data_IF_875181681158
#
_entry.id   IF_875181681158
#
_cell.length_a   1.000
_cell.length_b   1.000
_cell.length_c   1.000
_cell.angle_alpha   90.00
_cell.angle_beta   90.00
_cell.angle_gamma   90.00
#
_symmetry.space_group_name_H-M   'P 1'
#
loop_
_entity.id
_entity.type
_entity.pdbx_description
1 polymer ?
#
# COMPACT_ATOMS: atom_id res chain seq x y z
N UNK A 1 2.98 3.00 -6.08
CA UNK A 1 3.43 3.04 -4.91
C UNK A 1 3.80 4.64 -4.92
N UNK A 2 3.73 5.55 -3.62
CA UNK A 2 2.82 5.25 -2.72
C UNK A 2 1.38 6.16 -2.66
N UNK A 3 0.33 5.31 -2.67
CA UNK A 3 -1.10 5.96 -2.66
C UNK A 3 -1.19 6.80 -1.72
N UNK A 4 -2.26 7.82 -1.38
CA UNK A 4 -2.69 8.94 -3.01
C UNK A 4 -1.23 9.67 -3.20
N UNK A 5 -0.19 9.47 -2.87
CA UNK A 5 0.87 9.88 -3.50
C UNK A 5 1.63 10.62 -2.28
N UNK A 6 3.31 10.30 -2.89
CA UNK A 6 4.41 10.41 -1.42
C UNK A 6 5.24 12.04 -1.52
N UNK A 7 4.73 12.91 -2.63
CA UNK A 7 5.64 13.70 -2.73
C UNK A 7 5.10 15.32 -2.21
N UNK A 8 4.30 15.32 -0.91
CA UNK A 8 3.29 16.13 -0.69
C UNK A 8 4.02 16.22 0.98
N UNK A 9 4.78 15.33 1.49
CA UNK A 9 5.27 15.52 2.67
C UNK A 9 5.43 17.11 3.22
N UNK A 10 4.97 17.29 4.64
CA UNK A 10 5.18 18.59 4.77
C UNK A 10 6.03 19.21 5.12
N UNK A 11 7.12 20.16 4.36
CA UNK A 11 8.36 20.90 4.79
C UNK A 11 9.14 20.04 4.24
N UNK A 12 8.86 18.72 3.35
CA UNK A 12 9.42 17.74 2.59
C UNK A 12 10.23 17.14 3.38
N UNK A 13 9.45 16.28 4.49
CA UNK A 13 10.07 15.81 5.74
C UNK A 13 9.47 14.35 5.88
N UNK A 14 10.36 13.06 6.17
CA UNK A 14 10.31 11.62 5.54
C UNK A 14 8.95 11.07 6.67
N UNK A 15 8.09 10.56 6.07
CA UNK A 15 7.14 9.69 6.93
C UNK A 15 7.16 8.92 7.61
N UNK A 16 8.31 8.25 7.50
CA UNK A 16 9.42 7.11 8.74
C UNK A 16 9.24 7.25 9.41
N UNK A 17 9.03 9.00 10.05
CA UNK A 17 9.71 9.59 11.41
C UNK A 17 8.02 10.36 11.78
N UNK A 18 7.66 9.95 12.90
CA UNK A 18 6.34 11.24 13.25
C UNK A 18 6.31 12.63 13.10
N UNK A 19 7.64 13.24 12.50
CA UNK A 19 7.89 15.08 12.30
C UNK A 19 7.18 14.73 10.95
N UNK A 20 7.14 13.79 10.12
CA UNK A 20 7.36 13.66 8.82
C UNK A 20 5.77 13.15 8.58
N UNK A 21 4.88 12.82 9.56
CA UNK A 21 3.86 11.99 9.22
C UNK A 21 2.63 12.47 8.46
N UNK A 22 2.73 14.26 8.24
CA UNK A 22 2.08 15.02 7.39
C UNK A 22 1.75 14.85 5.72
N UNK A 23 0.81 14.88 5.31
CA UNK A 23 0.89 15.08 3.49
C UNK A 23 0.52 16.23 3.24
N UNK A 24 0.53 17.39 2.56
CA UNK A 24 -0.64 18.48 2.87
C UNK A 24 -0.71 19.11 1.55
N UNK A 25 -1.82 19.49 1.35
CA UNK A 25 -1.84 19.96 -0.05
C UNK A 25 -2.20 21.52 0.05
N UNK A 26 -2.09 22.57 -0.20
CA UNK A 26 -1.96 23.57 0.19
C UNK A 26 -2.84 24.64 -0.37
N UNK A 27 -2.41 24.55 -1.83
CA UNK A 27 -2.87 24.69 -3.27
C UNK A 27 -4.44 24.37 -3.31
N UNK A 28 -5.07 23.02 -2.68
CA UNK A 28 -6.42 22.28 -2.95
C UNK A 28 -5.83 21.37 -4.36
N UNK A 29 -5.13 21.04 -5.27
CA UNK A 29 -4.18 20.09 -5.83
C UNK A 29 -4.09 18.88 -5.69
N UNK A 30 -4.82 18.01 -4.53
CA UNK A 30 -4.92 16.82 -4.48
C UNK A 30 -4.88 15.90 -5.35
N UNK A 31 -6.24 16.53 -6.32
CA UNK A 31 -6.49 15.40 -7.72
C UNK A 31 -4.95 15.30 -8.45
N UNK A 32 -4.50 16.14 -8.74
CA UNK A 32 -3.07 16.39 -9.77
C UNK A 32 -2.02 15.21 -9.05
N UNK A 33 -2.39 15.02 -7.59
CA UNK A 33 -1.02 13.74 -7.50
C UNK A 33 -2.14 12.50 -7.24
N UNK A 34 -3.05 12.32 -7.48
CA UNK A 34 -3.60 11.04 -8.16
C UNK A 34 -3.55 10.53 -9.10
N UNK A 35 -3.49 11.72 -10.54
CA UNK A 35 -2.63 11.53 -12.06
C UNK A 35 -1.99 10.03 -12.10
N UNK A 36 -0.71 10.09 -11.42
CA UNK A 36 0.14 8.92 -11.56
C UNK A 36 -0.62 7.41 -11.38
N UNK A 37 -1.27 7.30 -10.51
CA UNK A 37 -2.39 6.06 -10.65
C UNK A 37 -3.56 6.30 -11.63
N UNK A 38 -4.42 7.25 -11.29
CA UNK A 38 -5.61 7.14 -12.11
C UNK A 38 -5.66 7.01 -13.77
N UNK A 39 -4.47 7.81 -14.24
CA UNK A 39 -4.12 8.16 -15.93
C UNK A 39 -3.04 7.45 -16.29
N UNK A 40 -2.31 6.86 -15.13
CA UNK A 40 -1.10 5.75 -15.77
C UNK A 40 -1.37 4.25 -15.24
N UNK A 41 -0.66 3.97 -13.96
CA UNK A 41 -1.06 3.11 -13.20
C UNK A 41 -2.25 2.12 -12.82
N UNK A 42 -3.06 2.63 -13.59
CA UNK A 42 -4.63 2.01 -13.74
C UNK A 42 -5.13 2.15 -14.80
N UNK A 43 -4.08 2.69 -16.14
CA UNK A 43 -4.10 2.12 -17.24
C UNK A 43 -3.23 2.51 -18.30
N UNK A 44 -2.40 0.92 -18.12
CA UNK A 44 -1.14 0.33 -19.05
C UNK A 44 -1.39 -0.12 -20.46
N UNK A 45 -0.23 0.17 -20.77
CA UNK A 45 -0.42 -0.41 -22.37
C UNK A 45 0.07 -2.02 -21.85
N UNK A 46 -0.73 -3.11 -22.13
CA UNK A 46 -0.43 -4.40 -22.39
C UNK A 46 -1.36 -5.51 -21.82
N UNK A 47 -0.85 -6.46 -21.60
CA UNK A 47 -2.07 -7.58 -21.53
C UNK A 47 -2.76 -7.72 -19.79
N UNK A 48 -1.99 -6.76 -19.13
CA UNK A 48 -2.23 -6.49 -17.66
C UNK A 48 -3.33 -5.63 -17.61
N UNK A 49 -3.66 -4.45 -18.27
CA UNK A 49 -4.21 -3.54 -18.38
C UNK A 49 -3.89 -2.27 -16.87
N UNK A 50 -3.70 -2.90 -16.04
CA UNK A 50 -3.27 -2.73 -14.59
C UNK A 50 -2.64 -2.32 -13.68
N UNK A 51 -1.67 -1.96 -12.97
CA UNK A 51 -1.18 -2.58 -11.87
C UNK A 51 -1.54 -2.82 -11.26
N UNK A 52 -1.72 -4.73 -10.65
CA UNK A 52 -2.06 -5.15 -9.77
C UNK A 52 -1.91 -5.34 -8.39
N UNK A 53 -0.99 -4.29 -8.02
CA UNK A 53 -1.24 -4.26 -6.15
C UNK A 53 -1.32 -2.64 -6.38
N UNK A 54 -1.33 -1.92 -5.39
CA UNK A 54 -1.44 -0.27 -4.52
C UNK A 54 -0.92 -0.79 -3.41
N UNK A 55 0.07 0.26 -3.07
CA UNK A 55 0.87 0.44 -1.67
C UNK A 55 0.04 1.92 -1.02
N UNK A 56 -0.32 2.03 0.15
CA UNK A 56 -0.98 3.27 0.57
C UNK A 56 0.32 3.76 1.62
N UNK A 57 0.60 4.77 1.31
CA UNK A 57 1.74 5.35 2.37
C UNK A 57 1.44 5.41 3.84
N UNK A 58 2.62 5.66 4.50
CA UNK A 58 2.74 6.06 6.03
C UNK A 58 1.49 7.34 6.14
N UNK A 59 2.01 8.46 5.32
CA UNK A 59 1.36 9.71 6.16
C UNK A 59 -0.14 9.53 5.96
N UNK A 60 -0.57 10.52 6.76
CA UNK A 60 -1.83 11.44 6.93
C UNK A 60 -1.97 12.15 5.96
N UNK A 61 -2.91 11.78 4.85
CA UNK A 61 -3.73 13.12 3.88
C UNK A 61 -4.48 14.14 4.69
N UNK A 62 -3.57 15.31 5.32
CA UNK A 62 -4.27 16.03 6.64
C UNK A 62 -5.55 16.85 5.53
N UNK A 63 -6.17 16.74 5.88
CA UNK A 63 -7.84 17.50 5.80
C UNK A 63 -8.30 17.23 4.01
N UNK A 64 -7.66 15.84 4.36
CA UNK A 64 -8.53 15.08 2.40
C UNK A 64 -10.05 14.67 3.09
N UNK A 65 -9.67 13.82 3.88
CA UNK A 65 -11.26 13.42 4.06
C UNK A 65 -12.07 14.49 4.67
N UNK A 66 -12.89 14.94 3.31
CA UNK A 66 -14.38 16.17 4.22
C UNK A 66 -15.38 15.22 4.70
N UNK A 67 -15.37 14.08 4.20
CA UNK A 67 -16.84 12.90 4.42
C UNK A 67 -16.47 12.31 5.69
N UNK A 68 -15.31 11.98 6.92
CA UNK A 68 -15.01 11.58 7.89
C UNK A 68 -14.94 12.24 8.86
N UNK A 69 -14.06 13.92 8.24
CA UNK A 69 -13.26 14.46 8.95
C UNK A 69 -11.83 13.78 9.82
N UNK A 70 -11.51 12.72 9.41
CA UNK A 70 -10.46 12.01 9.97
C UNK A 70 -9.24 11.92 9.61
N UNK A 71 -8.46 12.28 10.03
CA UNK A 71 -6.48 12.66 9.86
C UNK A 71 -6.12 11.16 10.38
N UNK A 72 -6.19 10.07 9.94
CA UNK A 72 -5.23 8.96 9.58
C UNK A 72 -4.83 8.59 8.85
N UNK A 73 -3.24 7.50 9.20
CA UNK A 73 -2.68 7.20 8.62
C UNK A 73 -3.39 6.68 7.23
N UNK A 74 -2.90 6.96 5.54
CA UNK A 74 -3.73 6.50 4.21
C UNK A 74 -4.20 4.69 4.40
N UNK A 75 -3.86 3.71 4.75
CA UNK A 75 -4.04 2.75 4.98
C UNK A 75 -5.00 2.09 6.03
N UNK A 76 -5.52 3.23 6.55
CA UNK A 76 -6.72 2.95 7.47
C UNK A 76 -7.62 3.96 7.04
N UNK A 77 -7.55 5.15 6.32
CA UNK A 77 -8.56 6.05 5.96
C UNK A 77 -9.50 5.33 5.02
N UNK A 78 -10.82 5.51 5.78
CA UNK A 78 -12.05 4.55 4.41
C UNK A 78 -12.19 5.65 3.55
N UNK A 79 -12.03 6.59 3.12
CA UNK A 79 -12.19 7.60 2.12
C UNK A 79 -11.09 7.33 0.98
N UNK A 80 -9.99 7.43 1.28
CA UNK A 80 -8.60 6.78 0.71
C UNK A 80 -8.95 6.01 0.05
N UNK A 81 -9.65 4.64 0.75
CA UNK A 81 -8.96 3.44 0.43
C UNK A 81 -10.60 3.05 -0.11
N UNK A 82 -11.88 3.02 0.74
CA UNK A 82 -13.08 2.29 0.18
C UNK A 82 -13.65 3.54 -0.57
N UNK A 83 -13.89 4.59 -0.44
CA UNK A 83 -14.33 5.47 -1.16
C UNK A 83 -13.76 6.02 -2.38
N UNK A 84 -12.38 6.45 -2.45
CA UNK A 84 -12.05 6.94 -3.48
C UNK A 84 -11.45 5.50 -4.35
N UNK A 85 -10.02 4.75 -3.85
CA UNK A 85 -9.42 3.44 -4.42
C UNK A 85 -10.26 2.80 -4.81
N UNK A 86 -11.22 1.98 -4.20
CA UNK A 86 -12.07 1.29 -4.27
C UNK A 86 -13.62 1.24 -5.15
N UNK A 87 -13.99 2.67 -4.93
CA UNK A 87 -15.41 2.94 -5.30
C UNK A 87 -15.19 3.90 -6.48
N UNK A 88 -14.82 5.34 -6.46
CA UNK A 88 -14.65 6.12 -7.50
C UNK A 88 -13.40 5.33 -8.67
N UNK A 89 -12.40 4.54 -8.34
CA UNK A 89 -11.89 4.25 -9.19
C UNK A 89 -11.66 2.74 -9.56
N UNK A 90 -12.53 2.36 -8.55
CA UNK A 90 -12.80 0.64 -8.95
C UNK A 90 -11.77 -0.19 -9.14
N UNK A 91 -10.27 0.36 -8.19
CA UNK A 91 -8.92 -0.13 -8.57
C UNK A 91 -9.73 -1.83 -8.07
N UNK A 92 -9.28 -2.89 -8.77
CA UNK A 92 -9.85 -4.85 -7.79
C UNK A 92 -8.16 -4.72 -7.70
N UNK A 93 -7.38 -4.62 -8.05
CA UNK A 93 -5.88 -5.40 -7.46
C UNK A 93 -5.81 -5.20 -5.79
N UNK A 94 -4.55 -5.60 -5.21
CA UNK A 94 -3.68 -6.23 -3.86
C UNK A 94 -4.14 -4.52 -2.99
N UNK A 95 -4.57 -4.55 -2.23
CA UNK A 95 -4.23 -3.25 -1.00
C UNK A 95 -3.36 -3.68 -0.23
N UNK A 96 -1.67 -3.68 -0.10
CA UNK A 96 -0.83 -4.31 0.85
C UNK A 96 -0.47 -2.37 1.38
N UNK A 97 -0.53 -2.75 2.50
CA UNK A 97 -0.18 -1.35 3.80
C UNK A 97 1.65 -1.35 3.43
N UNK A 98 1.81 -0.07 3.75
CA UNK A 98 3.24 0.22 3.60
C UNK A 98 4.05 -0.59 5.17
N UNK A 99 5.41 -0.78 5.68
CA UNK A 99 6.04 -1.78 6.25
C UNK A 99 5.99 -1.10 7.97
N UNK A 100 4.80 -2.29 8.57
CA UNK A 100 4.95 -2.25 10.04
C UNK A 100 4.31 -1.31 10.25
N UNK A 101 2.71 -0.44 9.79
CA UNK A 101 2.10 0.37 10.13
C UNK A 101 1.18 -0.16 11.50
N UNK A 102 0.79 -1.10 11.51
CA UNK A 102 0.05 -1.91 12.83
C UNK A 102 0.89 -2.06 13.92
N UNK A 103 2.24 -2.12 14.08
CA UNK A 103 2.95 -2.30 15.26
C UNK A 103 2.73 -1.08 16.21
N UNK A 104 3.26 -1.44 17.57
CA UNK A 104 3.37 -0.66 18.35
C UNK A 104 4.80 -0.34 18.89
N UNK A 105 5.65 0.57 18.84
CA UNK A 105 6.41 1.29 19.11
C UNK A 105 7.94 0.44 19.42
N UNK A 106 7.85 -0.20 20.42
CA UNK A 106 8.35 -1.39 20.65
C UNK A 106 8.65 -2.26 19.58
N UNK A 107 8.27 -2.60 18.39
CA UNK A 107 8.07 -3.58 17.78
C UNK A 107 8.65 -3.22 16.42
N UNK A 108 8.99 -1.79 16.26
CA UNK A 108 9.09 -1.09 14.70
C UNK A 108 10.96 -1.17 14.72
N UNK A 109 11.15 -0.78 13.49
CA UNK A 109 12.55 -0.70 12.99
C UNK A 109 13.26 0.09 14.02
N UNK A 110 14.38 0.29 14.61
CA UNK A 110 15.25 1.15 15.13
C UNK A 110 15.22 2.69 14.73
N UNK A 111 14.70 3.31 15.34
CA UNK A 111 15.32 4.53 15.55
C UNK A 111 13.83 5.14 14.53
N UNK A 112 12.88 4.65 13.97
CA UNK A 112 11.36 5.40 13.44
C UNK A 112 10.35 5.12 14.29
N UNK A 113 10.13 4.70 15.44
CA UNK A 113 8.57 5.21 16.41
C UNK A 113 7.63 3.95 15.69
N UNK A 114 6.51 4.49 16.28
CA UNK A 114 5.37 4.02 15.46
C UNK A 114 4.59 4.39 14.05
N UNK A 115 4.41 3.84 13.48
CA UNK A 115 3.75 4.65 12.18
C UNK A 115 2.27 4.32 12.55
N UNK A 116 1.77 4.06 13.09
CA UNK A 116 0.23 3.81 13.43
C UNK A 116 -0.31 5.20 13.59
N UNK A 117 -0.15 6.40 12.60
CA UNK A 117 -0.86 7.86 12.58
C UNK A 117 -2.13 8.14 12.63
N UNK A 118 -2.58 8.65 14.03
CA UNK A 118 -3.80 9.08 14.08
C UNK A 118 -4.84 7.66 14.78
N UNK A 119 -4.27 6.27 14.52
CA UNK A 119 -4.97 5.68 15.92
C UNK A 119 -3.97 4.59 16.48
N UNK A 120 -3.21 5.90 17.29
CA UNK A 120 -1.92 5.16 18.28
C UNK A 120 -2.85 4.38 19.62
N UNK A 121 -4.10 4.94 19.67
CA UNK A 121 -4.77 4.72 21.03
C UNK A 121 -5.66 3.19 20.76
N UNK A 122 -5.42 3.27 19.92
CA UNK A 122 -6.26 1.31 19.40
C UNK A 122 -4.81 0.37 19.66
N UNK A 123 -5.36 -0.89 20.00
CA UNK A 123 -4.89 -2.06 19.55
C UNK A 123 -4.02 -2.62 18.35
N UNK A 124 -3.15 -3.32 18.71
CA UNK A 124 -2.96 -3.81 17.27
C UNK A 124 -3.43 -4.13 16.41
N UNK A 125 -4.66 -5.27 16.77
CA UNK A 125 -5.73 -6.33 16.30
C UNK A 125 -6.90 -5.53 15.90
N UNK A 126 -6.74 -4.08 16.69
CA UNK A 126 -8.20 -3.12 16.17
C UNK A 126 -7.31 -2.24 14.85
N UNK A 127 -5.95 -1.98 15.08
CA UNK A 127 -5.72 -1.22 13.36
C UNK A 127 -6.08 -2.30 12.61
N UNK A 128 -5.38 -3.69 12.93
CA UNK A 128 -5.36 -4.46 11.82
C UNK A 128 -7.15 -4.67 11.00
N UNK A 129 -8.20 -4.93 12.07
CA UNK A 129 -9.37 -4.61 11.65
C UNK A 129 -10.00 -3.50 10.97
N UNK A 130 -9.72 -1.90 11.49
CA UNK A 130 -9.55 -1.26 11.16
C UNK A 130 -9.04 -0.85 9.23
N UNK A 131 -7.68 -1.11 9.46
CA UNK A 131 -7.12 -1.46 7.83
C UNK A 131 -8.35 -2.00 6.88
N UNK A 132 -8.81 -3.59 7.16
CA UNK A 132 -9.61 -4.93 6.89
C UNK A 132 -10.50 -3.99 6.26
N UNK A 133 -11.22 -3.84 7.34
CA UNK A 133 -12.43 -3.23 7.18
C UNK A 133 -12.82 -2.35 6.13
N UNK A 134 -12.01 -1.31 5.97
CA UNK A 134 -11.74 -0.36 4.74
C UNK A 134 -11.17 -0.61 3.51
N UNK A 135 -10.93 -1.79 3.08
CA UNK A 135 -10.43 -2.52 2.01
C UNK A 135 -8.84 -3.07 1.82
N UNK A 136 -7.81 -2.55 2.97
CA UNK A 136 -6.94 -3.15 3.20
C UNK A 136 -6.84 -5.06 2.97
N UNK A 137 -6.25 -5.86 2.01
CA UNK A 137 -5.60 -7.05 1.37
C UNK A 137 -4.51 -7.98 2.27
N UNK A 138 -3.32 -6.96 2.51
CA UNK A 138 -2.21 -7.69 2.97
C UNK A 138 -1.36 -6.52 4.01
N UNK A 139 -0.99 -7.19 5.19
CA UNK A 139 0.05 -6.14 5.68
C UNK A 139 1.46 -5.91 5.47
N UNK A 140 2.12 -5.62 5.04
CA UNK A 140 3.41 -5.17 4.40
C UNK A 140 4.35 -5.08 5.98
N UNK A 141 5.66 -5.50 5.72
CA UNK A 141 6.78 -6.03 6.80
C UNK A 141 6.02 -6.93 7.97
N UNK A 142 4.99 -7.00 7.97
CA UNK A 142 4.83 -7.63 9.46
C UNK A 142 4.41 -9.62 9.11
N UNK A 143 4.76 -10.40 9.80
CA UNK A 143 4.41 -11.75 9.53
C UNK A 143 4.05 -12.48 10.64
N UNK A 144 3.62 -11.67 12.20
CA UNK A 144 2.87 -12.18 13.05
C UNK A 144 1.26 -12.29 12.86
N UNK A 145 0.75 -14.04 12.28
CA UNK A 145 -0.52 -14.33 12.43
C UNK A 145 -1.77 -13.32 13.38
N UNK A 146 -1.00 -13.42 14.95
CA UNK A 146 -1.83 -12.95 16.03
C UNK A 146 -2.48 -11.95 16.24
N UNK A 147 -2.01 -10.87 15.53
CA UNK A 147 -2.99 -9.49 15.57
C UNK A 147 -4.32 -9.95 14.39
N UNK A 148 -4.09 -10.06 13.25
CA UNK A 148 -4.67 -10.59 11.95
C UNK A 148 -6.22 -11.74 12.81
N UNK A 149 -5.49 -13.04 13.30
CA UNK A 149 -6.20 -13.97 14.28
C UNK A 149 -7.87 -13.01 15.28
N UNK A 150 -6.21 -12.23 15.84
CA UNK A 150 -7.88 -11.61 17.00
C UNK A 150 -8.85 -10.37 16.20
N UNK A 151 -7.95 -9.46 15.16
CA UNK A 151 -8.89 -8.67 14.64
C UNK A 151 -9.80 -9.45 13.94
N UNK A 152 -9.97 -10.72 13.31
CA UNK A 152 -10.79 -11.34 12.78
C UNK A 152 -12.17 -11.98 14.01
N UNK A 153 -11.71 -12.26 15.44
CA UNK A 153 -12.32 -13.02 16.06
C UNK A 153 -13.33 -10.99 16.47
N UNK A 154 -12.68 -9.89 17.07
CA UNK A 154 -12.62 -8.65 17.42
C UNK A 154 -14.00 -8.40 15.96
N UNK A 155 -13.66 -8.56 14.85
CA UNK A 155 -15.02 -8.51 13.53
C UNK A 155 -16.11 -9.05 13.32
N UNK A 156 -15.95 -10.56 13.71
CA UNK A 156 -16.84 -11.10 13.93
C UNK A 156 -17.79 -10.95 15.00
N UNK A 157 -17.61 -10.23 16.38
CA UNK A 157 -18.58 -10.27 17.49
C UNK A 157 -19.13 -8.94 16.76
N UNK A 158 -18.63 -7.39 15.91
CA UNK A 158 -18.68 -6.71 15.80
C UNK A 158 -19.89 -6.20 14.73
N UNK A 159 -19.43 -7.25 13.59
CA UNK A 159 -19.85 -7.34 12.01
C UNK A 159 -20.74 -8.74 11.58
N UNK A 160 -20.26 -9.73 12.28
CA UNK A 160 -20.87 -10.95 12.27
C UNK A 160 -20.20 -12.20 11.65
N UNK A 161 -19.80 -13.30 11.84
CA UNK A 161 -18.85 -14.42 11.11
C UNK A 161 -18.79 -13.86 9.44
N UNK A 162 -20.40 -14.31 8.81
CA UNK A 162 -20.28 -14.17 7.62
C UNK A 162 -19.70 -13.00 6.69
N UNK A 163 -19.99 -11.83 7.39
CA UNK A 163 -19.65 -10.69 6.64
C UNK A 163 -18.00 -10.70 6.60
N UNK A 164 -17.32 -11.25 7.84
CA UNK A 164 -15.81 -11.26 7.82
C UNK A 164 -15.12 -12.44 7.62
N UNK A 165 -15.87 -13.21 7.27
CA UNK A 165 -15.22 -14.10 6.02
C UNK A 165 -15.58 -13.90 4.63
N UNK A 166 -16.58 -13.59 4.49
CA UNK A 166 -16.49 -12.94 2.73
C UNK A 166 -15.46 -11.67 2.73
N UNK A 167 -15.11 -11.22 3.90
CA UNK A 167 -13.95 -9.74 3.18
C UNK A 167 -12.38 -10.39 3.55
N UNK A 168 -12.22 -11.22 4.40
CA UNK A 168 -11.17 -11.66 4.33
C UNK A 168 -11.16 -13.36 2.62
N UNK A 169 -11.92 -13.81 2.31
CA UNK A 169 -11.94 -14.40 1.23
C UNK A 169 -11.80 -13.70 -0.10
N UNK A 170 -12.11 -12.56 -0.21
CA UNK A 170 -12.01 -11.31 -1.50
C UNK A 170 -10.37 -10.86 -0.99
N UNK A 171 -9.80 -10.85 0.03
CA UNK A 171 -8.72 -10.79 0.02
C UNK A 171 -7.43 -11.67 -0.12
N UNK A 172 -8.18 -13.10 -0.21
CA UNK A 172 -7.08 -13.91 -0.63
C UNK A 172 -7.51 -14.62 -1.50
N UNK A 173 -8.49 -13.78 -2.68
CA UNK A 173 -9.09 -14.02 -3.56
C UNK A 173 -8.17 -12.99 -4.80
N UNK A 174 -7.75 -11.75 -4.24
CA UNK A 174 -7.15 -10.84 -5.06
C UNK A 174 -5.43 -11.33 -4.77
N UNK A 175 -4.88 -11.81 -3.73
CA UNK A 175 -3.68 -12.39 -3.24
C UNK A 175 -3.93 -13.86 -4.07
N UNK A 176 -4.00 -14.87 -4.63
CA UNK A 176 -4.57 -15.53 -5.43
C UNK A 176 -3.93 -14.82 -6.85
N UNK A 177 -4.61 -14.14 -7.59
CA UNK A 177 -5.16 -14.09 -8.76
C UNK A 177 -3.26 -13.44 -9.23
N UNK A 178 -2.82 -12.72 -8.34
CA UNK A 178 -0.98 -12.86 -8.97
C UNK A 178 -0.47 -14.24 -8.88
N UNK A 179 -0.46 -15.21 -8.06
CA UNK A 179 0.01 -16.57 -8.03
C UNK A 179 -0.67 -17.24 -9.28
N UNK A 180 -1.67 -17.14 -9.63
CA UNK A 180 -2.19 -18.09 -10.95
C UNK A 180 -1.33 -16.79 -11.84
N UNK A 181 -1.84 -15.60 -12.27
CA UNK A 181 -1.32 -14.84 -13.30
C UNK A 181 -0.17 -14.96 -13.60
N UNK A 182 0.92 -15.27 -12.79
CA UNK A 182 2.82 -16.04 -12.54
C UNK A 182 2.69 -17.29 -12.98
N UNK A 183 1.82 -17.83 -12.69
CA UNK A 183 2.14 -20.12 -13.33
C UNK A 183 2.98 -20.16 -12.51
N UNK A 184 2.46 -19.80 -11.02
CA UNK A 184 3.16 -20.23 -10.43
C UNK A 184 2.91 -21.71 -9.23
N UNK A 185 1.45 -22.17 -9.55
CA UNK A 185 1.39 -23.55 -9.34
C UNK A 185 1.70 -24.08 -10.01
N UNK A 186 2.03 -23.82 -11.44
CA UNK A 186 2.31 -24.94 -12.66
C UNK A 186 3.73 -25.14 -12.62
N UNK A 187 4.31 -23.93 -12.57
CA UNK A 187 6.09 -23.70 -12.17
C UNK A 187 6.30 -22.38 -11.49
N UNK A 188 6.55 -22.99 -10.05
CA UNK A 188 7.27 -22.02 -8.99
C UNK A 188 8.45 -21.64 -9.34
N UNK A 189 9.79 -22.76 -9.86
CA UNK A 189 11.00 -22.39 -9.81
C UNK A 189 11.71 -21.98 -11.30
N UNK A 190 12.40 -20.85 -11.21
CA UNK A 190 13.11 -20.31 -12.39
C UNK A 190 14.45 -21.33 -12.51
N UNK A 191 14.72 -21.70 -13.90
CA UNK A 191 15.93 -21.79 -14.60
C UNK A 191 17.23 -21.31 -13.75
N UNK A 192 18.08 -21.43 -13.37
CA UNK A 192 18.89 -20.66 -12.57
C UNK A 192 20.73 -20.15 -13.93
N UNK A 193 20.21 -21.48 -14.61
CA UNK A 193 21.61 -20.88 -15.96
C UNK A 193 20.94 -20.04 -16.80
N UNK A 194 19.56 -19.98 -16.81
CA UNK A 194 18.99 -19.26 -17.87
C UNK A 194 18.66 -17.89 -17.23
N UNK A 195 18.35 -17.82 -16.22
CA UNK A 195 18.17 -16.99 -15.08
C UNK A 195 19.28 -15.67 -15.31
N UNK A 196 20.45 -16.51 -14.73
CA UNK A 196 21.91 -16.20 -14.81
C UNK A 196 22.49 -15.55 -16.40
N UNK A 197 21.17 -16.28 -17.34
CA UNK A 197 21.40 -15.15 -19.00
C UNK A 197 21.33 -14.02 -18.59
N UNK A 198 20.04 -13.93 -18.05
CA UNK A 198 19.57 -12.71 -18.22
C UNK A 198 20.01 -11.31 -17.35
N UNK A 199 20.05 -12.10 -16.18
CA UNK A 199 19.91 -11.22 -15.01
C UNK A 199 21.91 -10.24 -14.95
N UNK A 200 21.61 -9.10 -15.47
CA UNK A 200 23.24 -8.33 -15.11
C UNK A 200 23.99 -8.36 -17.09
N UNK A 201 22.50 -8.91 -17.71
CA UNK A 201 23.61 -9.26 -19.16
C UNK A 201 24.17 -7.77 -19.71
N UNK A 202 24.89 -7.92 -20.44
CA UNK A 202 25.79 -6.68 -21.28
C UNK A 202 24.68 -5.56 -21.98
N UNK A 203 23.72 -6.02 -22.41
CA UNK A 203 22.54 -5.06 -23.09
C UNK A 203 22.17 -4.40 -21.88
N UNK A 204 21.80 -5.46 -20.51
CA UNK A 204 20.95 -4.63 -19.85
C UNK A 204 21.48 -3.74 -18.78
N UNK A 205 22.63 -3.83 -19.22
CA UNK A 205 23.96 -3.18 -17.79
C UNK A 205 23.97 -1.41 -18.74
N UNK A 206 24.61 -1.82 -20.31
CA UNK A 206 24.31 -0.81 -20.80
C UNK A 206 22.89 0.17 -21.25
N UNK A 207 21.74 0.15 -21.16
CA UNK A 207 20.51 0.52 -20.63
C UNK A 207 20.54 1.30 -19.98
N UNK A 208 20.97 0.42 -18.54
CA UNK A 208 21.07 1.28 -17.10
C UNK A 208 21.92 2.10 -17.24
N UNK A 209 23.19 1.94 -17.76
CA UNK A 209 24.62 2.71 -17.53
C UNK A 209 24.15 4.04 -18.60
N UNK A 210 22.89 4.28 -19.67
CA UNK A 210 22.54 5.40 -20.86
C UNK A 210 21.54 5.87 -20.13
N UNK A 211 20.62 5.38 -18.92
CA UNK A 211 19.40 6.13 -18.94
C UNK A 211 20.33 6.99 -17.54
N UNK A 212 21.42 6.09 -16.50
CA UNK A 212 22.06 7.19 -15.51
C UNK A 212 22.54 8.46 -16.12
N UNK A 213 23.38 8.12 -17.22
CA UNK A 213 23.55 9.06 -17.84
C UNK A 213 22.80 10.54 -18.22
N UNK A 214 21.92 9.91 -18.70
CA UNK A 214 20.58 10.89 -18.98
C UNK A 214 19.93 11.74 -18.01
N UNK A 215 19.99 10.87 -16.87
CA UNK A 215 18.97 11.87 -15.44
C UNK A 215 20.11 12.56 -14.91
N UNK A 216 21.58 12.15 -15.26
CA UNK A 216 22.29 13.53 -14.20
C UNK A 216 21.90 15.02 -14.66
N UNK A 217 21.89 15.61 -13.79
CA UNK A 217 21.24 17.65 -13.97
C UNK A 217 21.94 17.92 -13.48
N UNK A 218 23.18 18.99 -14.16
CA UNK A 218 23.89 19.82 -13.66
C UNK A 218 22.99 21.00 -12.94
N UNK A 219 23.17 21.37 -11.44
CA UNK A 219 22.69 22.47 -10.84
C UNK A 219 23.21 23.75 -11.37
#
# INVERSE_FOLDING_TARGET
KHWPGGGTGEAGRDAHYAFGQFAVYPTGNFEEHLKPFTEAAFHLDGPTDCASAVMPYYTVSYGVDKKNDKNVGNSYSEYLIKDLLRGKYEFKGIVCTDWGITQDPEKTIEGFGSRCYGVQDMTEAERCLLAITNGVDQFGGNSESGPIVEAYKIGCEKYGEKAMRERMELSAKRLLINIFHCGLFEDPYLDPEESAKIVGCEEFCRHGYEAQKKSIVLL
#
